data_IF_923924828484
#
_entry.id   IF_923924828484
#
_cell.length_a   1.000
_cell.length_b   1.000
_cell.length_c   1.000
_cell.angle_alpha   90.00
_cell.angle_beta   90.00
_cell.angle_gamma   90.00
#
_symmetry.space_group_name_H-M   'P 1'
#
loop_
_entity.id
_entity.type
_entity.pdbx_description
1 polymer ?
#
# COMPACT_ATOMS: atom_id res chain seq x y z
N UNK A 1 12.96 33.95 -27.01
CA UNK A 1 12.56 33.17 -25.67
C UNK A 1 13.49 31.80 -24.88
N UNK A 2 14.44 31.36 -24.23
CA UNK A 2 14.68 30.20 -23.72
C UNK A 2 14.12 29.16 -22.80
N UNK A 3 13.66 28.10 -23.37
CA UNK A 3 13.71 26.70 -22.42
C UNK A 3 14.12 26.47 -21.71
N UNK A 4 14.29 26.36 -20.09
CA UNK A 4 15.18 25.72 -19.16
C UNK A 4 14.35 23.99 -18.59
N UNK A 5 14.71 22.95 -19.02
CA UNK A 5 14.32 21.88 -18.82
C UNK A 5 15.00 21.04 -17.13
N UNK A 6 14.68 21.18 -16.33
CA UNK A 6 15.08 20.78 -14.82
C UNK A 6 14.48 19.06 -14.55
N UNK A 7 15.49 18.01 -14.35
CA UNK A 7 15.30 16.70 -13.91
C UNK A 7 14.55 16.29 -12.74
N UNK A 8 13.53 16.34 -12.07
CA UNK A 8 12.86 16.37 -11.17
C UNK A 8 12.61 14.95 -10.39
N UNK A 9 13.17 14.95 -9.05
CA UNK A 9 12.96 13.31 -8.34
C UNK A 9 12.30 13.83 -7.43
N UNK A 10 11.37 12.55 -7.00
CA UNK A 10 10.34 11.69 -5.91
C UNK A 10 10.94 10.85 -5.14
N UNK A 11 11.01 11.35 -3.81
CA UNK A 11 10.92 9.61 -3.18
C UNK A 11 10.18 8.92 -2.41
N UNK A 12 10.06 7.44 -3.10
CA UNK A 12 9.02 6.32 -2.59
C UNK A 12 9.12 6.07 -1.33
N UNK A 13 9.67 6.51 -0.63
CA UNK A 13 9.74 6.13 0.92
C UNK A 13 9.29 7.41 2.16
N UNK A 14 10.06 8.50 1.45
CA UNK A 14 9.66 10.10 2.46
C UNK A 14 8.53 10.86 1.92
N UNK A 15 8.22 10.83 0.62
CA UNK A 15 7.32 11.35 -0.69
C UNK A 15 8.09 13.10 -0.78
N UNK A 16 9.73 13.27 -0.18
CA UNK A 16 10.29 14.04 -0.79
C UNK A 16 10.57 14.11 -2.09
N UNK A 17 10.19 15.05 -2.81
CA UNK A 17 10.45 16.04 -4.45
C UNK A 17 11.93 17.06 -3.83
N UNK A 18 12.78 16.78 -4.43
CA UNK A 18 14.26 17.17 -5.04
C UNK A 18 14.60 17.67 -6.57
N UNK A 19 15.63 18.56 -6.91
CA UNK A 19 15.65 18.37 -8.45
C UNK A 19 17.39 18.17 -8.04
N UNK A 20 17.73 17.56 -8.83
CA UNK A 20 19.30 17.15 -8.93
C UNK A 20 20.11 18.35 -9.69
N UNK A 21 21.11 19.01 -8.86
CA UNK A 21 21.41 19.66 -9.54
C UNK A 21 22.81 19.13 -10.65
N UNK A 22 23.21 17.77 -11.01
CA UNK A 22 24.03 16.93 -11.89
C UNK A 22 22.94 16.46 -12.29
N UNK A 23 23.44 16.23 -14.09
CA UNK A 23 23.05 14.96 -14.91
C UNK A 23 22.96 13.94 -14.33
N UNK A 24 23.39 13.18 -13.25
CA UNK A 24 23.66 12.04 -12.89
C UNK A 24 22.30 11.28 -11.75
N UNK A 25 22.15 10.82 -12.11
CA UNK A 25 20.99 10.10 -11.19
C UNK A 25 21.78 9.63 -9.76
N UNK A 26 20.64 10.34 -8.82
CA UNK A 26 20.75 10.45 -7.21
C UNK A 26 21.10 8.98 -6.62
N UNK A 27 21.99 8.23 -5.89
CA UNK A 27 22.27 7.56 -5.02
C UNK A 27 21.13 6.81 -4.12
N UNK A 28 20.88 8.05 -3.36
CA UNK A 28 19.93 8.12 -2.58
C UNK A 28 19.53 9.88 -2.39
N UNK A 29 18.01 9.12 -1.47
CA UNK A 29 17.05 10.83 -1.08
C UNK A 29 17.72 11.40 -0.46
N UNK A 30 17.81 13.18 -1.10
CA UNK A 30 18.11 14.16 -0.35
C UNK A 30 18.05 14.35 1.48
N UNK A 31 16.95 13.88 1.61
CA UNK A 31 15.75 14.03 3.11
C UNK A 31 16.11 12.61 4.01
N UNK A 32 16.27 11.51 3.44
CA UNK A 32 15.78 10.50 4.28
C UNK A 32 17.14 9.51 4.32
N UNK A 33 17.85 9.95 3.11
CA UNK A 33 19.07 9.33 3.17
C UNK A 33 18.68 7.87 2.68
N UNK A 34 17.89 7.47 2.24
CA UNK A 34 17.40 6.08 2.08
C UNK A 34 18.12 5.84 0.42
N UNK A 35 18.51 4.44 0.09
CA UNK A 35 18.68 4.27 -1.20
C UNK A 35 18.19 3.79 -1.85
N UNK A 36 17.31 3.61 -1.25
CA UNK A 36 16.16 2.85 -2.42
C UNK A 36 14.97 3.83 -2.48
N UNK A 37 15.15 5.25 -2.61
CA UNK A 37 14.32 5.97 -2.78
C UNK A 37 13.52 6.32 -4.47
N UNK A 38 13.63 5.48 -5.56
CA UNK A 38 13.67 4.72 -6.94
C UNK A 38 12.43 3.97 -6.51
N UNK A 39 12.28 3.06 -5.44
CA UNK A 39 11.96 1.30 -5.70
C UNK A 39 11.10 1.94 -4.69
N UNK A 40 9.35 0.88 -5.55
CA UNK A 40 8.48 1.35 -5.03
C UNK A 40 8.33 0.04 -3.61
N UNK A 41 7.58 0.18 -2.79
CA UNK A 41 7.16 -0.80 -1.80
C UNK A 41 6.67 -1.76 -2.16
N UNK A 42 7.07 -2.77 -1.69
CA UNK A 42 6.30 -4.13 -2.30
C UNK A 42 4.93 -4.06 -1.52
N UNK A 43 3.99 -4.34 -2.36
CA UNK A 43 3.06 -4.44 -2.06
C UNK A 43 2.35 -5.39 -1.06
N UNK A 44 1.96 -5.05 -0.06
CA UNK A 44 1.60 -6.93 0.69
C UNK A 44 0.42 -7.31 -0.11
N UNK A 45 1.19 -8.80 -0.69
CA UNK A 45 -0.39 -9.30 -1.16
C UNK A 45 -1.32 -9.69 -0.19
N UNK A 46 -2.48 -9.46 -0.85
CA UNK A 46 -3.74 -9.76 0.42
C UNK A 46 -3.79 -11.25 0.37
N UNK A 47 -3.08 -11.68 -0.14
CA UNK A 47 -2.82 -13.65 -0.06
C UNK A 47 -1.77 -14.13 0.86
N UNK A 48 -1.09 -13.43 1.48
CA UNK A 48 -0.67 -14.03 2.49
C UNK A 48 -0.94 -14.39 3.69
N UNK A 49 -2.13 -15.54 3.73
CA UNK A 49 -2.66 -16.05 4.67
C UNK A 49 -1.92 -16.69 5.43
N UNK A 50 -2.12 -16.26 6.78
CA UNK A 50 -1.37 -16.87 7.66
C UNK A 50 -2.30 -17.04 8.49
N UNK A 51 -3.57 -18.47 8.35
CA UNK A 51 -4.00 -19.13 9.15
C UNK A 51 -4.72 -18.19 10.00
N UNK A 52 -5.94 -17.53 9.52
CA UNK A 52 -6.56 -17.08 10.56
C UNK A 52 -8.31 -18.18 10.26
N UNK A 53 -8.03 -18.91 10.38
CA UNK A 53 -8.64 -19.68 12.05
C UNK A 53 -10.53 -19.56 12.08
N UNK A 54 -10.81 -20.40 11.52
CA UNK A 54 -12.46 -21.03 11.81
C UNK A 54 -13.37 -20.26 12.72
N UNK A 55 -13.97 -19.26 11.85
CA UNK A 55 -15.29 -18.48 12.80
C UNK A 55 -16.30 -18.54 12.01
N UNK A 56 -16.40 -18.46 10.58
CA UNK A 56 -17.95 -18.46 9.91
C UNK A 56 -18.65 -19.59 9.34
N UNK A 57 -18.54 -20.79 10.62
CA UNK A 57 -19.76 -21.95 10.53
C UNK A 57 -20.39 -21.52 11.68
N UNK A 58 -21.64 -20.88 11.63
CA UNK A 58 -22.81 -21.17 12.53
C UNK A 58 -23.84 -19.74 12.56
N UNK A 59 -24.36 -19.39 11.18
CA UNK A 59 -25.37 -18.74 10.65
C UNK A 59 -26.23 -19.21 9.81
N UNK A 60 -26.83 -20.44 9.60
CA UNK A 60 -27.49 -20.85 8.67
C UNK A 60 -28.61 -21.89 9.66
N UNK A 61 -28.88 -21.67 10.68
CA UNK A 61 -30.09 -22.53 11.40
C UNK A 61 -30.38 -22.21 12.59
N UNK A 62 -31.38 -20.94 12.24
CA UNK A 62 -32.31 -20.73 13.67
C UNK A 62 -33.44 -20.14 13.73
N UNK A 63 -34.32 -19.86 12.12
CA UNK A 63 -35.04 -19.23 11.40
C UNK A 63 -36.40 -20.58 11.05
N UNK A 64 -36.22 -21.70 11.45
CA UNK A 64 -37.14 -22.69 11.21
C UNK A 64 -37.89 -23.48 12.16
N UNK A 65 -38.44 -22.57 13.16
CA UNK A 65 -39.30 -23.19 14.50
C UNK A 65 -40.29 -22.21 15.20
N UNK A 66 -41.03 -21.32 14.66
CA UNK A 66 -41.93 -20.31 15.18
C UNK A 66 -43.63 -21.26 14.90
N UNK A 67 -42.96 -22.52 14.58
CA UNK A 67 -44.95 -23.61 15.41
C UNK A 67 -44.95 -22.95 16.40
N UNK A 68 -46.41 -22.96 16.02
CA UNK A 68 -47.50 -23.33 17.36
C UNK A 68 -47.86 -22.18 18.34
N UNK A 69 -48.03 -20.95 17.84
CA UNK A 69 -48.38 -20.01 19.45
C UNK A 69 -49.58 -19.27 18.46
N UNK A 70 -51.32 -19.61 17.70
CA UNK A 70 -52.38 -19.11 17.96
C UNK A 70 -53.08 -19.98 17.47
N UNK A 71 -53.70 -21.25 18.32
CA UNK A 71 -54.49 -21.95 18.39
C UNK A 71 -55.50 -21.31 19.82
#
# INVERSE_FOLDING_TARGET
>A
MGEIKLSGYICERCSHKWISRNSHKPICCAKCKSPYWNVPRRKKSPFHSPLRRASQLHSTKASENKREVAR
#
